data_IF_656820619052
#
_entry.id   IF_656820619052
#
_cell.length_a   1.000
_cell.length_b   1.000
_cell.length_c   1.000
_cell.angle_alpha   90.00
_cell.angle_beta   90.00
_cell.angle_gamma   90.00
#
_symmetry.space_group_name_H-M   'P 1'
#
loop_
_entity.id
_entity.type
_entity.pdbx_description
1 polymer ?
#
# COMPACT_ATOMS: atom_id res chain seq x y z
N UNK A 1 -15.74 27.69 19.31
CA UNK A 1 -15.72 25.89 19.87
C UNK A 1 -15.67 25.26 18.27
N UNK A 2 -16.39 25.47 17.02
CA UNK A 2 -16.75 24.99 16.07
C UNK A 2 -15.20 24.78 14.78
N UNK A 3 -14.11 25.14 15.54
CA UNK A 3 -12.66 24.90 14.35
C UNK A 3 -12.61 23.65 14.27
N UNK A 4 -12.61 22.81 15.15
CA UNK A 4 -12.01 21.19 15.51
C UNK A 4 -12.65 20.66 14.62
N UNK A 5 -14.16 20.51 13.91
CA UNK A 5 -14.47 19.41 13.43
C UNK A 5 -14.40 19.26 11.82
N UNK A 6 -14.06 20.22 11.48
CA UNK A 6 -13.28 20.78 9.67
C UNK A 6 -11.80 19.85 10.13
N UNK A 7 -10.94 20.30 10.71
CA UNK A 7 -9.49 19.53 10.28
C UNK A 7 -9.13 18.05 10.96
N UNK A 8 -10.29 17.00 11.19
CA UNK A 8 -10.03 15.98 11.05
C UNK A 8 -11.25 15.18 9.76
N UNK A 9 -12.03 15.64 9.34
CA UNK A 9 -12.25 15.17 8.42
C UNK A 9 -12.04 14.70 7.22
N UNK A 10 -10.92 14.28 6.72
CA UNK A 10 -9.63 14.57 6.04
C UNK A 10 -8.93 13.08 6.45
N UNK A 11 -8.77 12.87 7.71
CA UNK A 11 -7.88 11.37 8.26
C UNK A 11 -8.61 10.32 7.44
N UNK A 12 -9.91 9.87 7.82
CA UNK A 12 -10.89 8.72 6.80
C UNK A 12 -10.48 8.88 5.67
N UNK A 13 -10.66 9.86 5.11
CA UNK A 13 -10.35 9.67 3.27
C UNK A 13 -8.49 9.25 3.27
N UNK A 14 -7.47 9.59 3.87
CA UNK A 14 -6.68 9.61 3.53
C UNK A 14 -6.19 8.20 4.25
N UNK A 15 -6.68 7.50 5.61
CA UNK A 15 -6.48 6.31 5.74
C UNK A 15 -7.12 5.46 4.52
N UNK A 16 -8.66 5.68 4.13
CA UNK A 16 -8.89 4.83 3.42
C UNK A 16 -8.23 4.59 1.72
N UNK A 17 -7.22 6.23 1.34
CA UNK A 17 -6.95 6.20 0.30
C UNK A 17 -5.69 4.98 0.80
N UNK A 18 -5.25 5.15 1.82
CA UNK A 18 -3.70 4.09 1.77
C UNK A 18 -4.40 2.73 1.73
N UNK A 19 -5.11 2.47 2.50
CA UNK A 19 -5.74 0.70 2.43
C UNK A 19 -6.07 0.48 1.04
N UNK A 20 -6.78 1.41 -0.31
CA UNK A 20 -7.09 0.83 -1.64
C UNK A 20 -5.84 1.17 -1.96
N UNK A 21 -4.60 1.97 -1.88
CA UNK A 21 -3.18 1.60 -2.28
C UNK A 21 -2.93 0.41 -2.26
N UNK A 22 -3.05 -0.18 -0.61
CA UNK A 22 -2.24 -1.00 -0.65
C UNK A 22 -3.25 -3.00 -1.36
N UNK A 23 -4.48 -2.15 -1.14
CA UNK A 23 -5.40 -3.42 -1.76
C UNK A 23 -4.90 -3.80 -3.39
N UNK A 24 -5.20 -2.20 -4.07
CA UNK A 24 -4.91 -2.07 -5.47
C UNK A 24 -3.31 -3.20 -5.62
N UNK A 25 -2.57 -2.75 -4.95
CA UNK A 25 -0.77 -3.36 -5.52
C UNK A 25 -0.46 -4.63 -4.80
N UNK A 26 -1.70 -5.23 -4.33
CA UNK A 26 -1.61 -6.60 -4.03
C UNK A 26 -2.53 -7.35 -5.32
N UNK A 27 -3.36 -6.65 -6.12
CA UNK A 27 -3.81 -7.37 -7.05
C UNK A 27 -3.28 -6.95 -8.45
N UNK A 28 -3.39 -5.45 -8.59
CA UNK A 28 -2.65 -5.34 -9.91
C UNK A 28 -1.65 -6.17 -10.73
N UNK A 29 -0.34 -6.29 -9.53
CA UNK A 29 0.80 -7.01 -9.83
C UNK A 29 0.28 -8.65 -10.73
N UNK A 30 -0.46 -8.99 -9.49
CA UNK A 30 -0.15 -10.37 -9.50
C UNK A 30 -1.16 -10.87 -11.45
N UNK A 31 -1.94 -10.10 -11.75
CA UNK A 31 -2.54 -9.57 -13.20
C UNK A 31 -1.77 -9.86 -14.16
N UNK A 32 -0.63 -8.62 -14.12
CA UNK A 32 0.39 -8.47 -14.62
C UNK A 32 1.57 -9.59 -14.92
N UNK A 33 1.67 -9.88 -14.05
CA UNK A 33 2.61 -10.32 -13.55
C UNK A 33 3.33 -11.94 -15.00
N UNK A 34 2.47 -12.08 -15.90
CA UNK A 34 3.09 -13.12 -16.77
C UNK A 34 3.78 -12.09 -18.08
N UNK A 35 3.09 -10.95 -18.27
CA UNK A 35 3.35 -10.00 -18.94
C UNK A 35 4.68 -9.27 -18.50
N UNK A 36 4.87 -9.53 -17.23
CA UNK A 36 5.88 -9.13 -16.68
C UNK A 36 7.12 -9.66 -16.93
N UNK A 37 7.07 -11.28 -16.54
CA UNK A 37 8.15 -12.03 -17.02
C UNK A 37 8.32 -12.27 -18.28
N UNK A 38 7.18 -12.13 -19.08
CA UNK A 38 7.98 -11.95 -20.82
C UNK A 38 8.83 -10.38 -21.24
N UNK A 39 8.43 -9.69 -20.75
CA UNK A 39 9.63 -8.34 -20.70
C UNK A 39 10.59 -8.67 -19.94
N UNK A 40 11.28 -9.72 -18.87
CA UNK A 40 12.09 -9.38 -18.23
C UNK A 40 12.44 -10.89 -18.64
N UNK A 41 12.39 -11.24 -19.85
CA UNK A 41 12.66 -12.37 -19.90
C UNK A 41 12.92 -14.00 -19.31
N UNK A 42 11.89 -13.93 -18.06
CA UNK A 42 11.91 -14.87 -17.23
C UNK A 42 10.62 -15.67 -16.89
N UNK A 43 10.91 -16.58 -16.17
CA UNK A 43 9.74 -17.40 -16.05
C UNK A 43 8.60 -17.13 -15.02
N UNK A 44 6.90 -16.79 -15.34
CA UNK A 44 6.03 -15.98 -14.18
C UNK A 44 6.70 -17.16 -12.85
N UNK A 45 7.38 -17.99 -12.59
CA UNK A 45 7.93 -18.86 -11.35
C UNK A 45 8.52 -17.89 -10.94
N UNK A 46 9.38 -17.66 -11.46
CA UNK A 46 10.65 -16.76 -11.20
C UNK A 46 10.12 -15.25 -10.81
N UNK A 47 9.58 -14.83 -10.91
CA UNK A 47 8.66 -13.63 -10.82
C UNK A 47 7.61 -13.92 -9.76
N UNK A 48 7.42 -14.81 -9.25
CA UNK A 48 6.76 -14.88 -7.95
C UNK A 48 7.53 -13.94 -6.63
N UNK A 49 9.08 -14.48 -6.79
CA UNK A 49 9.66 -13.81 -5.59
C UNK A 49 9.88 -12.27 -5.52
N UNK A 50 9.02 -11.53 -6.87
CA UNK A 50 8.96 -10.39 -6.30
C UNK A 50 7.61 -9.73 -5.67
N UNK A 51 6.44 -10.74 -5.55
CA UNK A 51 5.56 -11.12 -4.44
C UNK A 51 5.70 -11.67 -3.46
N UNK A 52 6.01 -12.60 -3.00
CA UNK A 52 6.96 -12.69 -1.72
C UNK A 52 7.84 -12.02 -1.30
N UNK A 53 8.56 -11.72 -2.15
CA UNK A 53 9.44 -10.47 -0.81
C UNK A 53 9.13 -8.93 -0.56
N UNK A 54 7.62 -8.75 -1.14
CA UNK A 54 6.73 -7.83 -0.76
C UNK A 54 6.36 -7.98 0.74
N UNK A 55 5.39 -9.56 0.26
CA UNK A 55 4.63 -9.59 1.12
C UNK A 55 5.35 -10.11 2.88
N UNK A 56 6.81 -10.54 2.66
CA UNK A 56 7.16 -10.98 3.62
C UNK A 56 7.84 -9.98 4.32
N UNK A 57 8.59 -8.57 3.20
CA UNK A 57 9.23 -7.32 4.18
C UNK A 57 7.86 -7.08 5.04
N UNK A 58 6.63 -6.92 4.65
CA UNK A 58 5.08 -6.35 5.28
C UNK A 58 4.87 -7.11 6.45
N UNK A 59 4.89 -8.18 6.20
CA UNK A 59 5.21 -9.51 7.26
C UNK A 59 5.96 -9.13 8.59
N UNK A 60 7.41 -9.07 8.17
CA UNK A 60 8.01 -8.86 9.46
C UNK A 60 7.68 -7.36 10.17
N UNK A 61 7.73 -6.31 9.05
CA UNK A 61 7.56 -4.88 9.82
C UNK A 61 6.56 -4.59 10.29
N UNK A 62 5.35 -5.55 10.02
CA UNK A 62 3.65 -4.64 10.30
C UNK A 62 3.99 -4.49 11.94
N UNK A 63 4.64 -5.71 12.83
CA UNK A 63 4.81 -5.74 14.55
C UNK A 63 5.93 -3.76 14.60
N UNK A 64 6.90 -3.80 14.29
CA UNK A 64 7.26 -2.41 14.12
C UNK A 64 6.98 -1.11 13.82
N UNK A 65 5.64 -1.18 13.79
CA UNK A 65 5.42 0.45 12.83
C UNK A 65 4.36 1.10 13.57
N UNK A 66 3.88 0.09 14.76
CA UNK A 66 3.36 0.44 16.27
C UNK A 66 4.51 1.35 16.50
N UNK A 67 5.39 1.03 17.59
CA UNK A 67 6.27 1.50 18.15
C UNK A 67 7.04 2.55 17.60
N UNK A 68 7.07 2.67 15.69
CA UNK A 68 8.06 3.69 15.28
C UNK A 68 6.74 5.01 15.35
N UNK A 69 5.50 4.61 15.23
CA UNK A 69 4.29 5.68 15.16
C UNK A 69 4.40 6.10 16.45
N UNK A 70 4.68 5.77 17.60
CA UNK A 70 5.11 5.95 19.10
C UNK A 70 5.73 6.70 19.57
N UNK A 71 7.15 6.25 18.84
CA UNK A 71 8.07 7.40 19.54
C UNK A 71 8.40 8.70 18.40
N UNK A 72 8.13 8.19 17.17
CA UNK A 72 8.58 9.13 15.85
C UNK A 72 7.44 9.84 15.35
N UNK A 73 5.68 9.54 16.27
CA UNK A 73 4.57 10.63 15.78
C UNK A 73 4.07 9.96 14.47
N UNK A 74 2.51 9.59 15.18
CA UNK A 74 2.01 9.14 13.95
C UNK A 74 1.74 9.97 12.65
N UNK A 75 1.76 10.98 12.67
CA UNK A 75 1.98 11.82 11.38
C UNK A 75 3.06 11.86 10.33
N UNK A 76 4.51 11.89 10.86
CA UNK A 76 5.84 11.86 10.76
C UNK A 76 6.09 10.30 9.86
N UNK A 77 5.18 9.08 10.74
CA UNK A 77 5.22 8.02 10.10
C UNK A 77 4.72 7.50 8.94
N UNK A 78 2.96 7.98 9.15
CA UNK A 78 2.16 7.73 8.17
C UNK A 78 3.02 8.13 7.15
N UNK A 79 3.40 10.04 6.49
CA UNK A 79 3.88 10.19 5.73
C UNK A 79 5.27 9.68 5.04
N UNK A 80 6.47 9.19 5.65
CA UNK A 80 7.05 8.41 5.56
C UNK A 80 6.76 7.30 4.53
N UNK A 81 5.53 6.72 5.16
CA UNK A 81 5.49 5.48 4.47
C UNK A 81 4.74 5.38 3.49
N UNK A 82 3.99 6.13 3.00
CA UNK A 82 3.48 6.51 2.12
C UNK A 82 4.38 7.03 1.28
N UNK A 83 5.40 7.81 1.24
CA UNK A 83 6.47 8.05 0.56
C UNK A 83 7.33 7.44 0.03
N UNK A 84 7.95 6.62 0.66
CA UNK A 84 8.30 4.86 0.45
C UNK A 84 7.54 4.15 -0.10
N UNK A 85 6.45 3.76 0.03
CA UNK A 85 5.54 3.07 -1.04
C UNK A 85 5.45 3.74 -2.60
N UNK A 86 5.54 5.04 -2.43
CA UNK A 86 5.29 5.83 -3.53
C UNK A 86 6.43 5.31 -4.53
N UNK A 87 7.75 5.92 -3.66
CA UNK A 87 8.95 5.57 -4.36
C UNK A 87 9.41 4.03 -5.14
N UNK A 88 8.57 3.26 -3.78
CA UNK A 88 8.84 1.91 -4.33
C UNK A 88 8.02 1.28 -5.75
N UNK A 89 6.90 1.63 -5.36
CA UNK A 89 5.78 1.54 -6.94
C UNK A 89 6.48 2.18 -7.81
N UNK A 90 6.87 3.18 -7.73
CA UNK A 90 7.98 4.18 -8.79
C UNK A 90 9.06 3.29 -9.41
N UNK A 91 9.76 2.78 -8.64
CA UNK A 91 10.56 1.90 -9.17
C UNK A 91 10.63 0.50 -9.26
N UNK A 92 9.27 0.01 -9.27
CA UNK A 92 8.96 -0.96 -9.35
C UNK A 92 8.12 -1.41 -11.27
N UNK A 93 8.04 -0.20 -11.57
CA UNK A 93 7.43 0.28 -13.21
C UNK A 93 8.86 0.88 -13.61
N UNK A 94 9.86 1.09 -13.52
CA UNK A 94 11.25 1.42 -13.51
C UNK A 94 12.03 0.50 -13.92
N UNK A 95 11.96 -0.91 -13.18
CA UNK A 95 12.97 -2.07 -12.77
C UNK A 95 13.26 -2.26 -14.31
N UNK A 96 14.34 -2.38 -14.45
CA UNK A 96 14.81 -3.37 -15.92
C UNK A 96 15.03 -4.53 -15.34
N UNK A 97 15.62 -5.14 -14.64
CA UNK A 97 15.73 -6.28 -14.11
C UNK A 97 14.53 -6.98 -13.16
N UNK A 98 14.42 -8.02 -12.94
CA UNK A 98 14.00 -9.32 -11.88
C UNK A 98 14.81 -8.50 -10.51
N UNK A 99 16.18 -8.89 -10.15
CA UNK A 99 16.68 -8.23 -9.27
C UNK A 99 16.63 -6.91 -8.53
N UNK A 100 16.37 -6.00 -9.32
CA UNK A 100 15.89 -4.68 -9.28
C UNK A 100 14.34 -4.57 -8.52
N UNK A 101 13.54 -5.15 -9.52
CA UNK A 101 12.02 -5.61 -9.23
C UNK A 101 12.06 -5.80 -7.74
N UNK A 102 12.59 -7.01 -7.24
CA UNK A 102 12.49 -7.25 -5.98
C UNK A 102 13.32 -6.43 -4.97
N UNK A 103 14.43 -5.69 -5.32
CA UNK A 103 14.82 -4.96 -4.54
C UNK A 103 13.85 -3.77 -4.20
N UNK A 104 13.20 -3.24 -5.39
CA UNK A 104 11.90 -2.05 -5.33
C UNK A 104 10.88 -2.49 -4.39
N UNK A 105 10.20 -3.87 -4.40
CA UNK A 105 9.80 -4.95 -3.58
C UNK A 105 9.89 -4.58 -1.85
N UNK A 106 10.94 -4.55 -1.88
CA UNK A 106 11.28 -5.01 -0.65
C UNK A 106 11.16 -3.04 0.16
N UNK A 107 11.55 -2.28 -1.30
CA UNK A 107 11.59 -1.10 -0.29
C UNK A 107 10.52 -0.24 -0.47
N UNK A 108 9.09 -0.67 -1.31
CA UNK A 108 7.60 -0.95 -1.03
C UNK A 108 7.34 -1.16 0.29
N UNK A 109 7.57 -2.93 0.26
CA UNK A 109 7.41 -3.27 1.28
C UNK A 109 7.73 -2.77 2.61
N UNK A 110 8.28 -1.90 3.01
CA UNK A 110 8.70 -1.57 4.02
C UNK A 110 8.09 -0.06 4.34
N UNK A 111 7.54 1.04 3.05
CA UNK A 111 6.47 1.66 3.16
C UNK A 111 5.06 0.73 3.81
N UNK A 112 4.81 0.11 2.89
CA UNK A 112 3.24 -0.84 3.06
C UNK A 112 2.94 -0.92 4.49
N UNK A 113 3.95 -1.50 4.84
CA UNK A 113 3.90 -2.54 6.35
C UNK A 113 3.54 -1.41 7.30
N UNK A 114 3.75 -0.18 7.33
CA UNK A 114 3.30 1.19 7.85
C UNK A 114 1.99 1.69 7.39
N UNK A 115 1.67 1.85 6.12
CA UNK A 115 0.93 2.13 5.76
C UNK A 115 -0.36 2.04 6.71
N UNK A 116 -0.93 0.37 6.71
CA UNK A 116 -2.44 0.10 7.69
C UNK A 116 -2.41 0.57 8.96
N UNK A 117 -1.58 -0.33 9.25
CA UNK A 117 -1.21 -0.10 10.90
C UNK A 117 -1.59 1.54 11.68
N UNK A 118 -0.47 2.16 10.75
CA UNK A 118 -0.22 3.80 11.18
C UNK A 118 -1.68 4.61 10.94
N UNK A 119 -2.22 4.47 9.87
CA UNK A 119 -3.54 4.90 9.47
C UNK A 119 -4.72 4.18 10.38
N UNK A 120 -4.73 3.02 10.62
CA UNK A 120 -5.57 2.48 11.91
C UNK A 120 -5.60 3.31 13.14
N UNK A 121 -3.75 3.39 13.86
CA UNK A 121 -3.90 3.83 14.95
C UNK A 121 -4.15 5.42 14.94
N UNK A 122 -3.44 6.28 13.96
CA UNK A 122 -4.16 7.61 13.53
C UNK A 122 -5.78 7.53 14.05
N UNK A 123 -6.84 7.13 13.31
CA UNK A 123 -8.16 6.89 13.54
C UNK A 123 -8.42 6.45 15.09
N UNK A 124 -7.76 5.17 15.89
CA UNK A 124 -7.78 5.21 17.25
C UNK A 124 -7.64 6.79 17.93
N UNK A 125 -6.81 7.19 17.64
CA UNK A 125 -6.20 8.66 18.53
C UNK A 125 -7.51 9.52 18.35
N UNK A 126 -7.70 9.49 16.91
CA UNK A 126 -8.51 10.87 16.68
C UNK A 126 -10.29 10.77 16.96
N UNK A 127 -10.52 9.59 17.13
CA UNK A 127 -12.41 9.41 17.15
C UNK A 127 -12.32 8.27 18.74
N UNK A 128 -13.28 8.94 19.21
CA UNK A 128 -14.12 8.30 20.34
C UNK A 128 -14.30 6.65 19.80
N UNK A 129 -14.16 5.78 20.80
CA UNK A 129 -14.48 4.10 20.79
C UNK A 129 -15.60 4.29 20.43
N UNK A 130 -17.05 5.57 20.33
CA UNK A 130 -18.31 4.97 19.88
C UNK A 130 -18.86 5.64 18.30
N UNK A 131 -17.50 6.24 17.74
CA UNK A 131 -17.22 6.64 16.39
C UNK A 131 -16.50 5.65 15.71
N UNK A 132 -15.75 4.93 16.48
CA UNK A 132 -14.41 4.57 15.49
C UNK A 132 -15.02 3.44 14.61
N UNK A 133 -15.85 2.86 14.87
CA UNK A 133 -16.77 1.37 14.16
C UNK A 133 -17.27 2.07 12.62
N UNK A 134 -18.31 3.06 12.72
CA UNK A 134 -18.64 3.91 11.57
C UNK A 134 -17.28 4.11 10.97
N UNK A 135 -16.27 4.98 11.52
CA UNK A 135 -15.30 5.23 10.39
C UNK A 135 -14.30 4.54 10.04
N UNK A 136 -13.92 3.20 10.58
CA UNK A 136 -13.29 2.06 10.26
C UNK A 136 -13.83 1.43 8.94
N UNK A 137 -15.63 1.51 9.15
CA UNK A 137 -16.56 0.94 7.91
C UNK A 137 -16.34 1.68 6.69
N UNK A 138 -16.10 2.99 6.98
CA UNK A 138 -16.38 4.13 6.01
C UNK A 138 -14.79 4.01 5.23
N UNK A 139 -13.40 3.61 6.02
CA UNK A 139 -12.69 3.63 4.96
C UNK A 139 -12.10 1.86 4.39
N UNK A 140 -12.56 0.91 5.03
CA UNK A 140 -12.89 -0.43 4.22
C UNK A 140 -13.57 0.19 2.64
N UNK A 141 -15.13 0.63 2.97
CA UNK A 141 -15.39 0.52 1.86
C UNK A 141 -14.64 0.72 0.30
N UNK A 142 -13.86 2.11 0.37
CA UNK A 142 -12.81 2.43 -0.25
C UNK A 142 -12.14 1.34 -1.03
N UNK A 143 -11.31 1.12 0.55
CA UNK A 143 -10.68 0.11 0.16
C UNK A 143 -10.68 -1.34 -0.47
N UNK A 144 -12.02 -1.85 -0.05
CA UNK A 144 -12.24 -2.86 -1.18
C UNK A 144 -12.53 -2.68 -2.79
N UNK A 145 -12.39 -1.19 -3.10
CA UNK A 145 -12.79 -0.77 -4.23
C UNK A 145 -11.15 -1.45 -5.35
N UNK A 146 -10.21 -1.70 -4.38
CA UNK A 146 -8.73 -1.54 -4.52
C UNK A 146 -8.38 -2.77 -5.40
N UNK A 147 -8.95 -4.25 -4.62
CA UNK A 147 -8.72 -5.48 -5.54
C UNK A 147 -10.25 -5.71 -7.01
N UNK A 148 -11.21 -4.68 -6.90
CA UNK A 148 -11.80 -5.39 -8.30
C UNK A 148 -11.14 -4.66 -8.90
N UNK A 149 -10.58 -3.23 -8.66
CA UNK A 149 -9.84 -2.44 -9.98
C UNK A 149 -8.43 -2.96 -10.59
N UNK A 150 -7.26 -3.70 -9.31
CA UNK A 150 -6.64 -3.74 -9.50
C UNK A 150 -6.30 -5.03 -10.85
N UNK A 151 -7.33 -6.36 -10.51
CA UNK A 151 -7.12 -6.65 -12.12
C UNK A 151 -7.31 -6.49 -13.26
N UNK A 152 -8.57 -5.42 -13.37
CA UNK A 152 -9.06 -4.61 -14.42
C UNK A 152 -8.18 -3.72 -15.06
N UNK A 153 -7.36 -2.75 -14.26
CA UNK A 153 -6.45 -1.96 -14.20
C UNK A 153 -4.94 -2.54 -15.00
N UNK A 154 -4.69 -3.39 -14.00
CA UNK A 154 -3.36 -4.48 -14.72
C UNK A 154 -3.58 -4.87 -15.48
N UNK A 155 -4.87 -5.32 -15.94
CA UNK A 155 -4.96 -6.36 -17.70
C UNK A 155 -5.14 -5.33 -18.64
N UNK A 156 -5.61 -3.87 -18.38
CA UNK A 156 -6.03 -2.80 -19.31
C UNK A 156 -4.32 -2.09 -19.07
N UNK A 157 -3.40 -2.00 -18.84
CA UNK A 157 -2.27 -1.37 -18.76
C UNK A 157 -0.99 -2.23 -19.63
N UNK A 158 -1.41 -3.67 -19.02
CA UNK A 158 -0.42 -4.44 -20.05
C UNK A 158 -0.68 -4.90 -21.35
N UNK A 159 -2.22 -4.51 -21.53
CA UNK A 159 -2.52 -4.53 -23.16
C UNK A 159 -2.18 -3.09 -24.00
N UNK A 160 -2.39 -2.06 -23.64
CA UNK A 160 -2.33 -0.91 -24.11
C UNK A 160 -1.03 0.22 -23.80
N UNK A 161 -0.22 -0.84 -22.63
CA UNK A 161 0.85 0.11 -22.23
C UNK A 161 1.94 -0.56 -21.80
N UNK A 162 2.90 -0.60 -21.12
CA UNK A 162 3.78 -1.63 -20.40
C UNK A 162 3.16 -1.99 -19.26
N UNK A 163 3.55 -2.48 -19.11
CA UNK A 163 3.95 -3.40 -17.48
C UNK A 163 4.49 -2.47 -16.48
#
# INVERSE_FOLDING_TARGET
MTQSARSMAGLPWIAAMAFFMQALDATILNTALPAIAQSLERSPLAMQSAVISYTLTVAMLIPVSGWLADRFGTRRVFIFAVTLFTLGSLLCALSPTLSVLVASRVLQGIGGAMMMPVARLALLRAYPRSELLPVLNFVTMPGLVGPILGPLLGGWLVTYATW
#
